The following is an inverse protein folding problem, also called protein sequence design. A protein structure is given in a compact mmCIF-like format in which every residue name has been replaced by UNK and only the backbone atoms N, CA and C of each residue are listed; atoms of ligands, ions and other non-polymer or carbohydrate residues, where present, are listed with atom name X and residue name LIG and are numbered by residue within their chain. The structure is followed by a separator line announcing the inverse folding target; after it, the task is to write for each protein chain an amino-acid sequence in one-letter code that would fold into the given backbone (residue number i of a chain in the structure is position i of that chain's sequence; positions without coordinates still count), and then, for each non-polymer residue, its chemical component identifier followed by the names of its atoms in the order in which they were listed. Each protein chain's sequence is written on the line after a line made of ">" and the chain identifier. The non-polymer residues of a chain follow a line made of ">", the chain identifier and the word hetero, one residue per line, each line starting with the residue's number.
data_IF_190757661502
#
_entry.id   IF_190757661502
#
_cell.length_a   1.000
_cell.length_b   1.000
_cell.length_c   1.000
_cell.angle_alpha   90.00
_cell.angle_beta   90.00
_cell.angle_gamma   90.00
#
_symmetry.space_group_name_H-M   'P 1'
#
loop_
_entity.id
_entity.type
_entity.pdbx_description
1 polymer ?
#
# COMPACT_ATOMS: atom_id res chain seq x y z
N UNK A 1 0.68 10.12 43.39
CA UNK A 1 -0.55 10.99 43.01
C UNK A 1 0.40 11.58 41.67
N UNK A 2 1.31 12.01 41.77
CA UNK A 2 2.14 13.26 40.63
C UNK A 2 2.88 11.87 39.42
N UNK A 3 3.78 11.28 40.21
CA UNK A 3 4.15 9.79 38.78
C UNK A 3 3.25 9.61 38.23
N UNK A 4 2.02 9.37 38.54
CA UNK A 4 0.80 8.65 37.43
C UNK A 4 0.80 9.36 36.26
N UNK A 5 1.08 10.52 36.18
CA UNK A 5 0.29 11.68 35.23
C UNK A 5 1.73 11.51 34.23
N UNK A 6 3.04 11.57 34.71
CA UNK A 6 4.53 10.91 33.74
C UNK A 6 4.00 9.82 33.05
N UNK A 7 3.41 8.71 33.84
CA UNK A 7 3.57 7.66 32.60
C UNK A 7 2.67 8.15 31.74
N UNK A 8 1.38 8.49 31.91
CA UNK A 8 0.06 8.91 30.88
C UNK A 8 0.95 9.54 29.85
N UNK A 9 1.60 10.06 29.88
CA UNK A 9 2.21 10.97 29.30
C UNK A 9 3.37 10.41 28.38
N UNK A 10 4.04 9.69 28.23
CA UNK A 10 4.84 8.73 27.98
C UNK A 10 4.33 7.58 27.21
N UNK A 11 3.48 6.90 28.21
CA UNK A 11 3.04 6.00 27.10
C UNK A 11 2.13 6.61 25.90
N UNK A 12 1.35 7.53 26.38
CA UNK A 12 0.66 8.17 24.68
C UNK A 12 1.71 8.64 23.83
N UNK A 13 3.19 9.24 24.12
CA UNK A 13 4.08 9.29 23.04
C UNK A 13 4.79 7.98 22.42
N UNK A 14 4.71 7.01 23.05
CA UNK A 14 4.94 6.65 22.92
C UNK A 14 4.03 5.44 21.65
N UNK A 15 2.64 5.42 22.03
CA UNK A 15 1.41 5.07 21.43
C UNK A 15 1.29 5.63 19.94
N UNK A 16 1.50 6.55 19.84
CA UNK A 16 1.45 7.98 19.04
C UNK A 16 2.60 7.82 17.92
N UNK A 17 3.99 7.21 18.03
CA UNK A 17 4.47 7.15 17.27
C UNK A 17 4.78 5.61 16.67
N UNK A 18 4.11 4.88 17.19
CA UNK A 18 3.74 3.48 16.35
C UNK A 18 2.67 3.74 14.81
N UNK A 19 1.26 4.80 15.43
CA UNK A 19 0.40 4.85 14.62
C UNK A 19 0.97 5.88 13.57
N UNK A 20 1.88 6.34 13.33
CA UNK A 20 1.96 7.17 12.15
C UNK A 20 2.35 6.39 10.61
N UNK A 21 2.88 4.75 10.89
CA UNK A 21 3.23 3.91 9.97
C UNK A 21 2.02 3.41 9.50
N UNK A 22 0.96 3.66 9.47
CA UNK A 22 -0.11 2.76 8.71
C UNK A 22 -0.89 4.00 7.94
N UNK A 23 0.26 4.89 7.13
CA UNK A 23 -0.38 5.31 5.81
C UNK A 23 -0.04 4.39 4.81
N UNK A 24 -1.39 3.12 4.64
CA UNK A 24 -1.52 2.18 3.57
C UNK A 24 -1.01 3.27 2.26
N UNK A 25 0.09 2.69 2.16
CA UNK A 25 0.90 3.38 0.72
C UNK A 25 -0.15 2.45 -0.55
N UNK A 26 -0.85 3.12 -1.01
CA UNK A 26 -2.10 2.26 -2.02
C UNK A 26 -1.21 2.20 -3.30
N UNK A 27 0.03 2.29 -3.18
CA UNK A 27 1.28 2.36 -4.53
C UNK A 27 1.51 0.65 -4.97
N UNK A 28 1.63 0.23 -3.40
CA UNK A 28 2.39 -1.63 -3.24
C UNK A 28 1.06 -1.83 -3.90
N UNK A 29 -0.11 -1.88 -4.21
CA UNK A 29 -0.93 -2.77 -5.09
C UNK A 29 -1.12 -2.44 -6.51
N UNK A 30 -0.99 -0.92 -6.78
CA UNK A 30 -0.89 -0.43 -8.38
C UNK A 30 0.39 -1.23 -8.76
N UNK A 31 1.57 -1.35 -8.34
CA UNK A 31 3.23 -2.41 -8.50
C UNK A 31 2.57 -3.45 -8.51
N UNK A 32 2.09 -4.12 -7.92
CA UNK A 32 1.93 -5.78 -7.58
C UNK A 32 1.11 -6.00 -8.75
N UNK A 33 -0.05 -5.15 -9.21
CA UNK A 33 -0.95 -5.75 -10.28
C UNK A 33 -0.44 -5.35 -11.51
N UNK A 34 0.67 -4.33 -11.83
CA UNK A 34 1.20 -3.84 -12.88
C UNK A 34 2.11 -5.13 -13.29
N UNK A 35 3.18 -5.74 -11.82
CA UNK A 35 3.98 -6.99 -12.73
C UNK A 35 3.41 -8.19 -12.92
N UNK A 36 1.86 -8.37 -12.14
CA UNK A 36 1.32 -9.85 -12.49
C UNK A 36 0.63 -9.54 -14.21
N UNK A 37 0.32 -8.34 -14.64
CA UNK A 37 -0.07 -8.06 -16.04
C UNK A 37 0.84 -8.37 -16.67
N UNK A 38 2.44 -8.19 -16.36
CA UNK A 38 3.41 -7.87 -17.36
C UNK A 38 3.96 -9.19 -17.27
N UNK A 39 4.14 -10.32 -15.90
CA UNK A 39 4.58 -11.64 -16.57
C UNK A 39 3.46 -12.23 -17.19
N UNK A 40 1.87 -12.25 -17.23
CA UNK A 40 1.21 -12.49 -17.47
C UNK A 40 1.03 -12.34 -19.37
N UNK A 41 1.73 -11.35 -20.07
CA UNK A 41 1.69 -10.70 -21.15
C UNK A 41 3.39 -11.51 -21.76
N UNK A 42 4.11 -11.75 -20.95
CA UNK A 42 5.42 -12.17 -21.09
C UNK A 42 5.29 -13.71 -21.79
N UNK A 43 4.16 -14.90 -20.92
CA UNK A 43 3.93 -15.83 -20.86
C UNK A 43 3.05 -16.14 -21.96
N UNK A 44 2.36 -14.83 -22.69
CA UNK A 44 1.45 -14.95 -23.83
C UNK A 44 -0.13 -15.76 -23.37
N UNK A 45 -0.39 -15.56 -21.65
CA UNK A 45 -1.67 -15.86 -21.11
C UNK A 45 -2.56 -14.98 -21.59
N UNK A 46 -2.11 -13.75 -22.10
CA UNK A 46 -3.08 -12.20 -22.34
C UNK A 46 -2.43 -11.38 -24.17
N UNK A 47 -3.50 -11.50 -24.42
CA UNK A 47 -3.12 -10.37 -25.74
C UNK A 47 -2.81 -9.44 -25.36
N UNK A 48 -1.88 -8.31 -26.24
CA UNK A 48 -1.69 -6.96 -26.01
C UNK A 48 -2.67 -6.03 -26.03
N UNK A 49 -4.09 -6.72 -26.58
CA UNK A 49 -5.42 -6.26 -26.46
C UNK A 49 -6.11 -5.86 -24.96
N UNK A 50 -6.17 -6.74 -23.81
CA UNK A 50 -6.10 -7.23 -23.52
C UNK A 50 -5.36 -6.26 -21.99
N UNK A 51 -3.53 -6.69 -22.22
CA UNK A 51 -2.65 -6.24 -21.72
C UNK A 51 -3.23 -4.68 -21.93
N UNK A 52 -3.73 -3.70 -23.04
CA UNK A 52 -3.73 -2.24 -22.94
C UNK A 52 -4.99 -1.78 -22.16
N UNK A 53 -6.04 -2.50 -22.40
CA UNK A 53 -6.93 -2.42 -21.57
C UNK A 53 -7.13 -2.28 -19.96
N UNK A 54 -6.55 -3.69 -19.10
CA UNK A 54 -5.87 -4.21 -17.65
C UNK A 54 -4.99 -2.89 -17.49
N UNK A 55 -3.85 -1.93 -18.48
CA UNK A 55 -3.34 -0.80 -17.64
C UNK A 55 -3.49 0.30 -17.84
N UNK A 56 -5.01 0.75 -18.28
CA UNK A 56 -5.72 1.67 -18.64
C UNK A 56 -6.53 1.48 -17.62
N UNK A 57 -7.17 0.78 -17.14
CA UNK A 57 -7.93 0.77 -15.75
C UNK A 57 -7.40 0.77 -14.81
N UNK A 58 -6.07 0.39 -14.59
CA UNK A 58 -5.63 0.71 -13.45
C UNK A 58 -4.68 2.18 -13.34
N UNK A 59 -4.39 2.85 -14.38
CA UNK A 59 -4.24 3.91 -14.54
C UNK A 59 -5.36 5.18 -14.11
N UNK A 60 -6.36 4.81 -14.38
CA UNK A 60 -7.43 5.52 -13.77
C UNK A 60 -8.29 5.71 -12.61
N UNK A 61 -7.57 4.81 -11.76
CA UNK A 61 -7.97 4.09 -10.51
C UNK A 61 -6.98 4.96 -9.37
#
# INVERSE_FOLDING_TARGET
>A
MMLTWVFIVVVLVLSSGLFTTVVTDNRDETEYFSDILLERFAHGEISREEYLHMQETINET
#
